data_IF_211532620907
#
_entry.id   IF_211532620907
#
_cell.length_a   1.000
_cell.length_b   1.000
_cell.length_c   1.000
_cell.angle_alpha   90.00
_cell.angle_beta   90.00
_cell.angle_gamma   90.00
#
_symmetry.space_group_name_H-M   'P 1'
#
loop_
_entity.id
_entity.type
_entity.pdbx_description
1 polymer ?
#
# COMPACT_ATOMS: atom_id res chain seq x y z
N UNK A 1 77.59 -112.97 18.27
CA UNK A 1 79.12 -113.27 19.46
C UNK A 1 79.89 -113.47 18.38
N UNK A 2 81.01 -113.62 18.35
CA UNK A 2 81.90 -112.83 18.73
C UNK A 2 82.57 -111.89 17.70
N UNK A 3 83.41 -110.97 17.62
CA UNK A 3 84.34 -109.96 18.59
C UNK A 3 85.48 -109.00 17.99
N UNK A 4 85.92 -108.56 18.91
CA UNK A 4 87.26 -107.95 18.34
C UNK A 4 87.05 -106.47 17.52
N UNK A 5 88.73 -106.04 17.69
CA UNK A 5 88.14 -104.85 17.83
C UNK A 5 89.36 -103.81 17.16
N UNK A 6 89.15 -102.40 17.51
CA UNK A 6 90.34 -101.54 17.54
C UNK A 6 90.88 -100.47 15.97
N UNK A 7 91.96 -99.65 16.81
CA UNK A 7 92.62 -98.66 15.62
C UNK A 7 91.87 -97.36 15.69
N UNK A 8 92.39 -95.94 15.21
CA UNK A 8 93.95 -95.55 15.60
C UNK A 8 94.27 -94.40 15.08
N UNK A 9 94.72 -93.52 15.43
CA UNK A 9 95.47 -92.28 14.99
C UNK A 9 94.36 -91.37 13.82
N UNK A 10 94.72 -90.25 13.10
CA UNK A 10 95.63 -89.17 13.18
C UNK A 10 95.32 -87.95 13.38
N UNK A 11 96.06 -86.95 14.07
CA UNK A 11 95.78 -85.83 13.78
C UNK A 11 96.40 -84.75 12.64
N UNK A 12 95.36 -83.77 12.69
CA UNK A 12 96.15 -82.41 12.22
C UNK A 12 96.68 -82.01 10.58
N UNK A 13 96.97 -80.77 10.51
CA UNK A 13 97.72 -80.04 9.13
C UNK A 13 96.84 -79.77 8.13
N UNK A 14 96.28 -79.32 7.75
CA UNK A 14 96.78 -77.98 6.76
C UNK A 14 95.73 -76.56 7.01
N UNK A 15 96.26 -75.81 7.91
CA UNK A 15 96.28 -74.71 7.54
C UNK A 15 97.02 -73.67 7.08
N UNK A 16 96.66 -73.75 5.65
CA UNK A 16 96.91 -72.61 4.63
C UNK A 16 95.87 -71.81 4.30
N UNK A 17 96.54 -70.56 3.97
CA UNK A 17 95.50 -69.61 2.56
C UNK A 17 94.49 -68.96 3.39
N UNK A 18 95.25 -67.90 4.19
CA UNK A 18 94.76 -66.58 4.61
C UNK A 18 94.43 -65.48 2.98
N UNK A 19 93.44 -64.68 3.21
CA UNK A 19 93.43 -63.89 1.69
C UNK A 19 91.96 -63.31 1.86
N UNK A 20 91.37 -62.15 2.46
CA UNK A 20 90.58 -61.30 2.27
C UNK A 20 89.75 -60.21 1.57
N UNK A 21 88.41 -60.42 0.79
CA UNK A 21 87.63 -59.98 -0.27
C UNK A 21 86.74 -59.15 0.02
N UNK A 22 86.33 -59.24 1.31
CA UNK A 22 84.92 -59.03 2.11
C UNK A 22 84.54 -57.40 2.33
N UNK A 23 85.48 -56.62 1.43
CA UNK A 23 84.88 -54.86 1.69
C UNK A 23 84.79 -54.59 0.58
N UNK A 24 84.67 -55.01 -0.43
CA UNK A 24 83.81 -54.21 -1.63
C UNK A 24 82.47 -54.27 -2.05
N UNK A 25 82.34 -55.93 -1.91
CA UNK A 25 80.94 -56.14 -2.73
C UNK A 25 80.30 -55.43 -1.75
N UNK A 26 80.13 -55.29 -0.49
CA UNK A 26 79.30 -54.26 0.01
C UNK A 26 78.89 -53.39 0.08
N UNK A 27 80.13 -52.51 -0.45
CA UNK A 27 80.00 -51.28 -0.96
C UNK A 27 79.19 -51.05 -1.78
N UNK A 28 79.45 -51.44 -3.11
CA UNK A 28 78.61 -51.57 -3.92
C UNK A 28 77.02 -51.92 -3.79
N UNK A 29 76.32 -53.01 -2.78
CA UNK A 29 75.25 -53.08 -2.48
C UNK A 29 74.33 -51.54 -1.90
N UNK A 30 75.55 -51.32 -1.21
CA UNK A 30 74.85 -49.95 -0.48
C UNK A 30 74.84 -48.35 -1.29
N UNK A 31 75.89 -48.69 -2.45
CA UNK A 31 75.58 -47.42 -3.12
C UNK A 31 74.04 -47.64 -4.55
N UNK A 32 74.55 -49.34 -4.27
CA UNK A 32 72.87 -49.71 -5.09
C UNK A 32 71.28 -48.96 -4.44
N UNK A 33 71.31 -49.81 -3.56
CA UNK A 33 70.32 -49.71 -2.02
C UNK A 33 70.03 -47.80 -2.55
N UNK A 34 70.94 -47.18 -2.13
CA UNK A 34 71.25 -45.28 -2.07
C UNK A 34 70.55 -44.72 -3.50
N UNK A 35 70.94 -45.15 -4.33
CA UNK A 35 70.31 -44.76 -5.46
C UNK A 35 69.34 -45.40 -6.03
N UNK A 36 68.52 -46.33 -5.12
CA UNK A 36 67.15 -46.83 -5.32
C UNK A 36 66.45 -45.85 -4.40
N UNK A 37 66.71 -45.33 -3.29
CA UNK A 37 66.32 -45.10 -2.51
C UNK A 37 65.67 -42.96 -3.43
N UNK A 38 66.91 -42.74 -3.72
CA UNK A 38 66.89 -41.34 -4.36
C UNK A 38 66.07 -41.69 -5.45
N UNK A 39 65.56 -42.52 -6.82
CA UNK A 39 65.23 -42.26 -7.42
C UNK A 39 63.45 -43.04 -6.83
N UNK A 40 63.22 -43.21 -6.33
CA UNK A 40 61.89 -43.67 -5.72
C UNK A 40 61.22 -42.13 -4.84
N UNK A 41 62.49 -41.73 -4.72
CA UNK A 41 62.13 -40.54 -3.52
C UNK A 41 61.57 -38.96 -4.78
N UNK A 42 62.64 -39.18 -5.91
CA UNK A 42 62.35 -38.35 -6.65
C UNK A 42 61.29 -38.73 -7.89
N UNK A 43 60.86 -39.89 -7.85
CA UNK A 43 59.35 -40.34 -8.50
C UNK A 43 58.61 -40.06 -7.30
N UNK A 44 58.17 -39.59 -6.42
CA UNK A 44 57.01 -40.25 -5.22
C UNK A 44 57.17 -38.32 -5.25
N UNK A 45 58.03 -37.56 -5.26
CA UNK A 45 57.66 -36.17 -5.32
C UNK A 45 57.49 -35.83 -6.87
N UNK A 46 57.45 -36.31 -8.11
CA UNK A 46 57.37 -35.62 -9.30
C UNK A 46 56.15 -36.20 -9.20
N UNK A 47 55.19 -37.22 -8.37
CA UNK A 47 53.86 -37.65 -9.11
C UNK A 47 53.15 -36.76 -8.10
N UNK A 48 53.60 -36.30 -7.25
CA UNK A 48 53.24 -35.16 -5.82
C UNK A 48 53.21 -33.89 -6.72
N UNK A 49 53.67 -33.75 -7.34
CA UNK A 49 53.48 -32.44 -7.80
C UNK A 49 52.20 -32.43 -9.37
N UNK A 50 52.34 -33.64 -9.69
CA UNK A 50 51.46 -33.77 -10.99
C UNK A 50 49.86 -34.12 -10.31
N UNK A 51 50.03 -34.77 -9.39
CA UNK A 51 48.14 -35.09 -8.37
C UNK A 51 48.13 -34.18 -7.89
N UNK A 52 49.14 -33.42 -7.25
CA UNK A 52 48.50 -31.81 -6.95
C UNK A 52 47.78 -31.11 -7.05
N UNK A 53 46.94 -31.07 -8.04
CA UNK A 53 46.00 -30.03 -8.78
C UNK A 53 44.85 -30.97 -8.12
N UNK A 54 44.63 -30.62 -6.86
CA UNK A 54 43.41 -30.87 -6.29
C UNK A 54 42.41 -29.69 -6.37
N UNK A 55 41.97 -29.55 -7.94
CA UNK A 55 40.93 -28.28 -7.85
C UNK A 55 39.88 -28.55 -6.84
N UNK A 56 39.39 -27.78 -5.46
CA UNK A 56 38.70 -27.52 -4.56
C UNK A 56 37.43 -27.19 -5.77
N UNK A 57 36.01 -27.75 -5.80
CA UNK A 57 34.96 -27.15 -6.76
C UNK A 57 34.41 -26.19 -5.36
N UNK A 58 34.69 -25.04 -5.19
CA UNK A 58 33.73 -24.14 -5.10
C UNK A 58 32.23 -24.53 -5.05
N UNK A 59 30.98 -25.21 -4.34
CA UNK A 59 30.09 -25.79 -4.76
C UNK A 59 28.99 -24.00 -4.48
N UNK A 60 29.39 -23.90 -5.88
CA UNK A 60 28.46 -22.63 -6.21
C UNK A 60 26.86 -22.62 -6.49
N UNK A 61 25.80 -22.80 -5.60
CA UNK A 61 24.87 -22.69 -5.28
C UNK A 61 24.11 -22.06 -6.17
N UNK A 62 23.57 -22.42 -7.38
CA UNK A 62 22.55 -21.86 -8.23
C UNK A 62 21.15 -22.42 -8.01
N UNK A 63 20.34 -21.04 -8.41
CA UNK A 63 19.01 -21.25 -8.90
C UNK A 63 18.32 -20.43 -9.77
N UNK A 64 17.34 -21.14 -10.08
CA UNK A 64 16.66 -20.88 -11.40
C UNK A 64 15.99 -19.57 -11.55
N UNK A 65 16.41 -18.93 -12.50
CA UNK A 65 15.64 -17.54 -12.37
C UNK A 65 14.36 -17.54 -13.50
N UNK A 66 13.22 -17.74 -12.15
CA UNK A 66 11.56 -17.70 -13.10
C UNK A 66 11.27 -16.17 -13.65
N UNK A 67 10.53 -15.96 -14.16
CA UNK A 67 9.81 -14.25 -14.50
C UNK A 67 8.55 -14.89 -14.09
N UNK A 68 8.45 -14.11 -12.58
CA UNK A 68 7.34 -13.76 -12.14
C UNK A 68 6.36 -12.36 -11.96
N UNK A 69 5.49 -11.79 -12.23
CA UNK A 69 4.81 -10.36 -11.89
C UNK A 69 5.09 -10.08 -10.74
N UNK A 70 5.27 -8.48 -10.96
CA UNK A 70 5.84 -7.85 -9.42
C UNK A 70 4.53 -7.10 -9.39
N UNK A 71 4.22 -7.59 -8.22
CA UNK A 71 2.76 -6.41 -8.18
C UNK A 71 3.27 -5.66 -6.88
N UNK A 72 3.80 -4.14 -6.87
CA UNK A 72 3.53 -3.05 -6.31
C UNK A 72 2.68 -2.28 -5.97
N UNK A 73 1.39 -2.70 -4.88
CA UNK A 73 0.97 -2.13 -4.34
C UNK A 73 0.70 -0.78 -3.56
N UNK A 74 0.85 -0.20 -3.72
CA UNK A 74 0.73 1.16 -3.43
C UNK A 74 -0.29 1.88 -2.18
N UNK A 75 -0.47 1.22 -1.45
CA UNK A 75 -1.61 2.00 -0.04
C UNK A 75 -1.54 3.29 0.07
N UNK A 76 -2.69 3.67 -0.51
CA UNK A 76 -2.55 5.29 -0.11
C UNK A 76 -4.15 5.29 1.14
N UNK A 77 -3.81 5.78 2.05
CA UNK A 77 -4.87 6.21 2.85
C UNK A 77 -5.06 8.17 2.67
N UNK A 78 -6.52 7.96 2.43
CA UNK A 78 -6.98 9.24 2.54
C UNK A 78 -8.17 9.38 3.57
N UNK A 79 -8.64 10.56 3.50
CA UNK A 79 -9.93 10.74 4.48
C UNK A 79 -10.99 11.28 3.12
N UNK A 80 -12.33 10.72 3.77
CA UNK A 80 -13.67 10.91 2.77
C UNK A 80 -13.96 12.57 3.46
N UNK A 81 -14.19 13.20 2.60
CA UNK A 81 -15.07 14.41 3.16
C UNK A 81 -16.13 14.85 2.01
N UNK A 82 -17.19 15.72 2.78
CA UNK A 82 -18.64 16.05 1.89
C UNK A 82 -18.21 16.59 0.62
N UNK A 83 -18.62 16.39 -0.52
CA UNK A 83 -18.47 17.19 -1.48
C UNK A 83 -19.18 18.54 -1.31
N UNK A 84 -20.11 18.48 -1.18
CA UNK A 84 -20.15 19.85 -0.69
C UNK A 84 -21.34 19.79 1.13
N UNK A 85 -21.47 20.71 1.10
CA UNK A 85 -21.92 21.30 2.41
C UNK A 85 -22.65 22.31 2.58
N UNK A 86 -23.94 22.90 2.78
CA UNK A 86 -24.90 23.79 3.24
C UNK A 86 -24.61 24.09 4.36
N UNK A 87 -25.43 25.09 5.02
CA UNK A 87 -25.32 25.54 6.12
C UNK A 87 -26.72 26.30 5.86
N UNK A 88 -27.78 25.79 6.45
CA UNK A 88 -29.45 26.54 6.20
C UNK A 88 -29.97 27.16 7.11
N UNK A 89 -30.30 28.51 6.84
CA UNK A 89 -30.74 29.06 7.73
C UNK A 89 -32.47 29.59 6.84
N UNK A 90 -33.43 30.23 7.34
CA UNK A 90 -34.46 31.30 6.94
C UNK A 90 -33.67 32.44 6.04
N UNK A 91 -34.56 33.34 5.71
CA UNK A 91 -34.35 34.44 5.04
C UNK A 91 -34.51 35.70 6.03
N UNK A 92 -36.17 35.00 6.26
CA UNK A 92 -36.65 36.24 7.50
C UNK A 92 -36.71 35.61 9.14
N UNK A 93 -36.58 36.48 9.72
CA UNK A 93 -37.22 36.61 10.87
C UNK A 93 -38.29 36.01 11.49
N UNK A 94 -38.93 34.22 11.96
CA UNK A 94 -39.78 33.97 12.59
C UNK A 94 -39.94 32.90 13.41
N UNK A 95 -40.76 32.96 14.06
CA UNK A 95 -40.82 31.13 14.90
C UNK A 95 -40.76 30.28 13.83
N UNK A 96 -40.27 28.84 14.35
CA UNK A 96 -39.92 27.75 13.47
C UNK A 96 -41.64 27.01 13.63
N UNK A 97 -42.88 26.73 13.07
CA UNK A 97 -43.83 26.59 12.75
C UNK A 97 -44.01 24.48 13.20
N UNK A 98 -42.89 23.87 11.57
CA UNK A 98 -42.85 22.89 11.58
C UNK A 98 -40.94 22.71 11.68
N UNK A 99 -41.21 21.23 11.76
CA UNK A 99 -39.92 20.31 10.70
C UNK A 99 -39.91 19.71 10.60
N UNK A 100 -39.92 19.17 9.28
CA UNK A 100 -40.44 18.10 8.18
C UNK A 100 -39.28 16.68 8.11
N UNK A 101 -38.11 16.99 8.69
CA UNK A 101 -37.29 16.02 8.59
C UNK A 101 -36.74 15.34 9.58
N UNK A 102 -36.06 14.43 9.76
CA UNK A 102 -34.99 13.86 10.95
C UNK A 102 -33.83 13.44 10.77
N UNK A 103 -33.11 13.50 11.61
CA UNK A 103 -31.55 13.51 11.38
C UNK A 103 -31.20 12.35 11.25
N UNK A 104 -30.28 12.17 9.79
CA UNK A 104 -29.73 11.14 9.17
C UNK A 104 -30.82 11.15 8.05
N UNK A 105 -31.75 11.58 7.50
CA UNK A 105 -32.72 11.79 6.40
C UNK A 105 -32.25 12.40 5.54
N UNK A 106 -32.14 11.51 4.36
CA UNK A 106 -31.53 11.80 2.79
C UNK A 106 -32.79 12.67 2.32
N UNK A 107 -32.15 13.93 1.74
CA UNK A 107 -33.24 14.72 1.18
C UNK A 107 -32.60 15.45 -0.12
N UNK A 108 -33.80 15.81 -1.11
CA UNK A 108 -33.24 16.54 -2.25
C UNK A 108 -33.56 17.73 -2.05
N UNK A 109 -32.67 18.22 -3.86
CA UNK A 109 -33.35 19.72 -4.14
C UNK A 109 -34.89 20.31 -4.19
N UNK A 110 -35.55 21.01 -3.31
CA UNK A 110 -36.69 21.39 -3.05
C UNK A 110 -37.60 20.79 -2.22
N UNK A 111 -37.08 19.78 -1.23
CA UNK A 111 -37.49 19.54 -0.40
C UNK A 111 -37.79 20.28 0.71
N UNK A 112 -39.46 20.48 1.42
CA UNK A 112 -38.95 21.81 2.55
C UNK A 112 -39.06 20.87 3.73
N UNK A 113 -37.82 21.47 4.50
CA UNK A 113 -36.76 21.06 5.45
C UNK A 113 -37.58 21.01 6.59
N UNK A 114 -38.04 22.34 7.12
CA UNK A 114 -38.49 23.26 8.04
C UNK A 114 -39.17 24.73 7.23
N UNK A 115 -41.12 24.84 8.07
CA UNK A 115 -41.60 25.95 7.68
C UNK A 115 -41.57 26.76 9.14
N UNK A 116 -41.48 28.39 8.98
CA UNK A 116 -41.97 28.97 9.55
C UNK A 116 -43.59 29.61 9.69
N UNK A 117 -43.86 30.10 11.03
CA UNK A 117 -45.13 30.54 11.23
C UNK A 117 -45.56 31.51 10.40
N UNK A 118 -46.50 31.18 9.13
CA UNK A 118 -46.59 32.34 8.52
C UNK A 118 -48.15 33.09 8.80
N UNK A 119 -48.62 32.97 9.61
CA UNK A 119 -49.96 33.32 10.39
C UNK A 119 -50.17 34.72 10.29
N UNK A 120 -49.11 35.79 10.49
CA UNK A 120 -49.02 36.71 10.33
C UNK A 120 -48.82 37.50 9.13
N UNK A 121 -48.06 36.73 8.29
CA UNK A 121 -47.84 37.50 6.82
C UNK A 121 -49.50 37.35 6.07
N UNK A 122 -49.38 35.86 6.08
CA UNK A 122 -50.71 35.30 4.99
C UNK A 122 -52.34 36.41 5.94
N UNK A 123 -52.41 36.75 6.97
CA UNK A 123 -53.10 37.84 7.43
C UNK A 123 -52.86 39.45 6.86
N UNK A 124 -51.98 39.72 6.56
CA UNK A 124 -51.27 40.62 5.69
C UNK A 124 -51.99 40.94 4.63
N UNK A 125 -51.57 39.84 3.54
CA UNK A 125 -51.71 39.59 2.23
C UNK A 125 -53.69 39.65 2.38
N UNK A 126 -54.42 39.13 3.31
CA UNK A 126 -56.13 39.07 3.01
C UNK A 126 -56.15 40.07 3.35
N UNK A 127 -55.54 41.22 4.05
CA UNK A 127 -55.31 42.39 4.83
C UNK A 127 -55.84 43.68 3.41
N UNK A 128 -54.35 43.11 2.78
CA UNK A 128 -54.29 44.43 1.33
C UNK A 128 -54.90 43.81 0.38
N UNK A 129 -55.60 42.46 0.20
CA UNK A 129 -56.49 41.98 -0.90
C UNK A 129 -58.05 42.83 -0.74
N UNK A 130 -58.66 42.70 0.71
CA UNK A 130 -59.46 43.61 1.40
C UNK A 130 -59.78 44.84 0.66
N UNK A 131 -58.44 45.66 1.11
CA UNK A 131 -58.15 46.89 1.09
C UNK A 131 -58.33 47.12 -0.62
N UNK A 132 -57.33 46.61 -1.23
CA UNK A 132 -57.93 46.62 -3.09
C UNK A 132 -59.13 46.41 -3.46
N UNK A 133 -60.24 45.35 -3.03
CA UNK A 133 -61.49 45.21 -3.24
C UNK A 133 -61.86 46.22 -2.92
N UNK A 134 -61.62 47.27 -1.78
CA UNK A 134 -62.58 48.16 -1.08
C UNK A 134 -62.44 49.68 -2.25
N UNK A 135 -60.91 49.30 -2.72
CA UNK A 135 -60.85 50.45 -3.13
C UNK A 135 -61.54 50.75 -4.68
N UNK A 136 -61.39 49.22 -5.40
CA UNK A 136 -62.01 49.45 -6.51
C UNK A 136 -63.50 49.87 -6.26
N UNK A 137 -64.26 49.14 -5.69
CA UNK A 137 -65.29 49.01 -5.21
C UNK A 137 -65.90 50.91 -5.21
N UNK A 138 -64.88 51.43 -4.57
CA UNK A 138 -65.34 52.89 -4.38
C UNK A 138 -65.12 53.36 -5.44
N UNK A 139 -64.40 53.17 -6.27
CA UNK A 139 -63.68 53.62 -7.74
C UNK A 139 -65.04 53.38 -8.67
N UNK A 140 -65.11 52.23 -8.51
CA UNK A 140 -66.77 51.74 -9.24
C UNK A 140 -68.04 52.73 -8.86
N UNK A 141 -68.01 52.69 -7.46
CA UNK A 141 -69.06 53.39 -7.40
C UNK A 141 -69.13 55.12 -7.69
N UNK A 142 -67.97 55.56 -7.85
CA UNK A 142 -67.58 57.43 -8.34
C UNK A 142 -67.74 57.17 -9.72
N UNK A 143 -67.42 56.38 -10.94
CA UNK A 143 -67.44 56.10 -12.11
C UNK A 143 -69.33 56.17 -12.55
N UNK A 144 -69.90 56.25 -11.74
CA UNK A 144 -71.31 56.66 -11.61
C UNK A 144 -71.72 57.93 -11.91
N UNK A 145 -71.01 58.94 -11.33
CA UNK A 145 -71.55 60.18 -11.11
C UNK A 145 -70.65 61.41 -10.23
N UNK A 146 -69.63 60.90 -10.35
CA UNK A 146 -68.85 62.16 -9.34
C UNK A 146 -67.79 63.02 -10.18
N UNK A 147 -67.20 63.88 -9.27
CA UNK A 147 -66.48 64.51 -9.80
C UNK A 147 -64.96 64.20 -10.29
N UNK A 148 -64.29 64.64 -11.53
CA UNK A 148 -63.04 64.02 -12.47
C UNK A 148 -62.02 63.54 -10.89
N UNK A 149 -62.01 65.13 -9.93
CA UNK A 149 -61.12 65.07 -9.12
C UNK A 149 -61.19 63.74 -7.88
N UNK A 150 -62.66 63.68 -7.92
CA UNK A 150 -63.00 62.24 -6.62
C UNK A 150 -62.32 61.06 -7.37
N UNK A 151 -62.54 60.94 -8.89
CA UNK A 151 -62.26 59.79 -9.59
C UNK A 151 -60.92 59.39 -9.78
N UNK A 152 -59.80 60.27 -10.11
CA UNK A 152 -58.65 60.65 -10.19
C UNK A 152 -57.82 60.49 -8.24
N UNK A 153 -58.33 60.85 -6.89
CA UNK A 153 -58.18 60.87 -6.46
C UNK A 153 -58.53 58.85 -5.86
N UNK A 154 -59.69 57.93 -6.24
CA UNK A 154 -60.09 56.62 -6.00
C UNK A 154 -59.04 56.23 -6.81
N UNK A 155 -58.63 56.35 -8.09
CA UNK A 155 -57.69 55.74 -8.88
C UNK A 155 -56.03 55.65 -7.68
N UNK A 156 -56.12 56.85 -7.69
CA UNK A 156 -54.47 56.48 -6.81
C UNK A 156 -54.43 55.42 -5.59
N UNK A 157 -55.71 55.55 -4.84
CA UNK A 157 -56.26 54.83 -4.01
C UNK A 157 -56.00 52.95 -4.21
N UNK A 158 -56.76 52.72 -5.71
CA UNK A 158 -56.26 51.42 -5.83
C UNK A 158 -54.94 51.39 -6.33
N UNK A 159 -54.18 52.32 -7.17
CA UNK A 159 -52.48 51.98 -7.15
C UNK A 159 -51.77 51.83 -6.11
N UNK A 160 -52.28 52.51 -4.82
CA UNK A 160 -51.48 52.71 -3.34
C UNK A 160 -51.78 51.23 -3.11
N UNK A 161 -53.25 50.76 -3.28
CA UNK A 161 -53.84 49.43 -2.26
C UNK A 161 -53.00 48.02 -3.13
N UNK A 162 -53.17 47.77 -4.40
CA UNK A 162 -52.14 47.16 -5.06
C UNK A 162 -50.59 47.14 -5.05
N UNK A 163 -49.73 48.03 -4.67
CA UNK A 163 -48.57 48.26 -4.04
C UNK A 163 -48.52 47.64 -2.75
N UNK A 164 -49.48 47.91 -1.85
CA UNK A 164 -49.44 47.15 -0.65
C UNK A 164 -49.96 46.16 -0.65
N UNK A 165 -50.02 45.20 -1.52
CA UNK A 165 -50.57 44.25 -1.96
C UNK A 165 -49.28 42.94 -2.32
N UNK A 166 -48.81 43.59 -3.59
CA UNK A 166 -47.51 43.46 -4.19
C UNK A 166 -46.34 43.33 -2.72
N UNK A 167 -46.49 44.41 -1.85
CA UNK A 167 -45.31 44.52 -1.08
C UNK A 167 -45.60 43.10 0.47
N UNK A 168 -46.83 43.33 0.74
CA UNK A 168 -47.27 42.17 1.50
C UNK A 168 -46.99 40.36 0.76
N UNK A 169 -47.00 40.00 -0.65
CA UNK A 169 -46.85 38.80 -0.98
C UNK A 169 -45.31 39.24 -1.55
N UNK A 170 -44.65 39.82 -1.36
CA UNK A 170 -43.28 40.05 -1.42
C UNK A 170 -42.47 39.64 -0.12
N UNK A 171 -43.23 39.26 0.73
CA UNK A 171 -42.95 39.44 2.04
C UNK A 171 -43.25 37.62 2.48
N UNK A 172 -44.17 37.02 1.86
CA UNK A 172 -44.75 36.24 2.37
C UNK A 172 -43.52 34.90 1.63
N UNK A 173 -42.63 35.12 0.69
CA UNK A 173 -41.88 34.52 -0.51
C UNK A 173 -40.27 34.24 -0.02
#
# INVERSE_FOLDING_TARGET
>A
MPESPALEGIDEYDDLLDGGEHRWRSRLIGLAVLAGLIAAGAYALWALVLTGGSSTAEETQTATVERGSIVTTLSITGVAAAQSTANLSFGESGTVSTVNVTLGQEVKQGDVLAEIDSDALERAVTTAEVNLASAQLKLTQLLNGADEAEIASAEQKVVQAQADLDQADSALQ
#
